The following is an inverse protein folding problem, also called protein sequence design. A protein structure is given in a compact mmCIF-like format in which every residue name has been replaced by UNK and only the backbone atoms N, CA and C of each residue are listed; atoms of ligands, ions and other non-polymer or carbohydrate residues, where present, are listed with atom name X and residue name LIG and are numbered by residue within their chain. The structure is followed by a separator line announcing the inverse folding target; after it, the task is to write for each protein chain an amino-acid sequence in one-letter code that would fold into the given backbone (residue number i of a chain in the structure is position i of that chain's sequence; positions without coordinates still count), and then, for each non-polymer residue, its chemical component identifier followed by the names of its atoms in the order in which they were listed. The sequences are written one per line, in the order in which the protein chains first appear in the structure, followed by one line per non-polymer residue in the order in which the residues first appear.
data_IF_604615990629
#
_entry.id   IF_604615990629
#
_cell.length_a   1.000
_cell.length_b   1.000
_cell.length_c   1.000
_cell.angle_alpha   90.00
_cell.angle_beta   90.00
_cell.angle_gamma   90.00
#
_symmetry.space_group_name_H-M   'P 1'
#
loop_
_entity.id
_entity.type
_entity.pdbx_description
1 polymer ?
#
# COMPACT_ATOMS: atom_id res chain seq x y z
N UNK A 1 0.48 14.38 7.10
CA UNK A 1 1.77 14.78 7.13
C UNK A 1 2.77 15.94 6.79
N UNK A 2 3.49 15.66 7.00
CA UNK A 2 4.49 17.10 6.83
C UNK A 2 4.48 17.20 5.16
N UNK A 3 4.45 18.47 4.73
CA UNK A 3 4.54 18.80 3.12
C UNK A 3 5.89 18.46 2.98
N UNK A 4 7.24 18.91 3.62
CA UNK A 4 8.14 18.87 3.38
C UNK A 4 9.01 17.29 3.22
N UNK A 5 8.62 16.46 3.83
CA UNK A 5 8.69 15.28 3.94
C UNK A 5 8.56 14.27 3.11
N UNK A 6 7.19 14.73 2.53
CA UNK A 6 6.61 14.93 1.20
C UNK A 6 7.18 14.46 -0.12
N UNK A 7 7.89 15.78 -0.16
CA UNK A 7 8.79 15.98 -1.11
C UNK A 7 9.94 14.92 -1.32
N UNK A 8 10.76 14.76 -0.18
CA UNK A 8 11.94 14.15 0.04
C UNK A 8 11.34 12.46 -0.50
N UNK A 9 10.43 11.94 0.79
CA UNK A 9 9.63 10.93 0.12
C UNK A 9 9.44 10.38 -1.08
N UNK A 10 8.77 11.39 -2.02
CA UNK A 10 8.48 11.29 -3.77
C UNK A 10 9.77 10.91 -4.33
N UNK A 11 11.18 11.86 -4.14
CA UNK A 11 11.88 11.93 -4.56
C UNK A 11 12.91 10.25 -4.41
N UNK A 12 12.79 10.19 -2.97
CA UNK A 12 13.43 8.55 -2.93
C UNK A 12 12.39 7.29 -3.48
N UNK A 13 11.08 7.29 -3.44
CA UNK A 13 10.55 6.67 -4.30
C UNK A 13 10.79 6.92 -6.07
N UNK A 14 10.90 7.89 -6.63
CA UNK A 14 10.72 8.32 -8.07
C UNK A 14 11.70 8.27 -8.29
N UNK A 15 13.43 8.10 -7.65
CA UNK A 15 14.05 7.81 -7.84
C UNK A 15 14.79 6.17 -8.21
N UNK A 16 13.81 5.24 -6.96
CA UNK A 16 13.89 3.73 -7.10
C UNK A 16 14.69 3.61 -5.91
N UNK A 17 15.26 4.77 -5.07
CA UNK A 17 16.24 4.66 -4.05
C UNK A 17 15.65 3.75 -2.72
N UNK A 18 14.35 4.10 -2.76
CA UNK A 18 13.33 2.85 -2.02
C UNK A 18 12.50 1.95 -2.31
N UNK A 19 12.61 0.52 -2.41
CA UNK A 19 11.40 -0.34 -3.12
C UNK A 19 10.44 -0.26 -2.54
N UNK A 20 9.37 0.37 -1.94
CA UNK A 20 8.24 0.35 -1.52
C UNK A 20 6.91 -0.72 -1.91
N UNK A 21 7.51 -0.56 -3.07
CA UNK A 21 6.29 -1.56 -3.73
C UNK A 21 6.40 -3.12 -2.78
N UNK A 22 7.75 -3.52 -2.21
CA UNK A 22 7.92 -4.99 -1.96
C UNK A 22 7.18 -4.75 -0.49
N UNK A 23 7.19 -3.69 -0.37
CA UNK A 23 6.16 -3.59 0.99
C UNK A 23 4.39 -4.14 0.59
N UNK A 24 4.49 -4.41 -0.44
CA UNK A 24 3.21 -4.31 -0.82
C UNK A 24 3.03 -6.01 -0.38
N UNK A 25 2.88 -6.83 0.49
CA UNK A 25 2.10 -7.64 0.85
C UNK A 25 0.77 -8.24 -0.12
N UNK A 26 0.09 -7.45 0.27
CA UNK A 26 -1.58 -7.89 -0.17
C UNK A 26 -2.42 -6.36 -1.17
N UNK A 27 -3.02 -7.13 -2.15
CA UNK A 27 -4.10 -6.09 -2.92
C UNK A 27 -5.16 -6.72 -2.70
N UNK A 28 -6.08 -5.93 -2.67
CA UNK A 28 -7.51 -6.60 -2.43
C UNK A 28 -8.57 -5.08 -3.87
N UNK A 29 -9.05 -5.68 -4.34
CA UNK A 29 -9.90 -4.41 -5.08
C UNK A 29 -11.13 -4.24 -3.83
N UNK A 30 -11.65 -2.49 -4.38
CA UNK A 30 -12.39 -1.91 -3.68
C UNK A 30 -13.94 -2.99 -2.99
N UNK A 31 -14.33 -3.42 -3.89
CA UNK A 31 -15.38 -4.37 -4.05
C UNK A 31 -15.09 -5.59 -2.90
N UNK A 32 -14.16 -5.99 -2.34
CA UNK A 32 -13.36 -6.55 -1.36
C UNK A 32 -12.87 -5.99 -0.19
N UNK A 33 -13.24 -4.49 0.35
CA UNK A 33 -12.46 -3.47 1.05
C UNK A 33 -12.69 -4.56 2.47
N UNK A 34 -13.78 -4.82 3.15
CA UNK A 34 -14.01 -5.70 4.21
C UNK A 34 -12.88 -7.34 4.28
N UNK A 35 -12.61 -7.88 3.23
CA UNK A 35 -11.62 -8.76 3.49
C UNK A 35 -9.94 -8.55 3.22
N UNK A 36 -9.96 -6.93 2.64
CA UNK A 36 -8.42 -6.26 3.13
C UNK A 36 -8.67 -5.53 4.59
N UNK A 37 -9.47 -5.00 5.29
CA UNK A 37 -9.80 -4.76 6.36
C UNK A 37 -9.26 -6.09 8.00
N UNK A 38 -10.24 -7.07 7.80
CA UNK A 38 -9.69 -8.43 8.37
C UNK A 38 -8.87 -8.95 7.97
N UNK A 39 -7.89 -8.78 7.01
CA UNK A 39 -6.57 -9.25 6.86
C UNK A 39 -5.18 -8.00 7.79
N UNK A 40 -5.94 -6.99 7.90
CA UNK A 40 -4.98 -6.02 8.69
C UNK A 40 -5.24 -6.13 10.12
N UNK A 41 -6.51 -6.33 10.62
CA UNK A 41 -6.56 -7.06 11.76
C UNK A 41 -6.29 -7.77 12.37
N UNK A 42 -5.72 -9.12 11.54
CA UNK A 42 -5.34 -10.35 12.16
C UNK A 42 -3.85 -10.18 10.93
N UNK A 43 -2.60 -9.92 10.98
CA UNK A 43 -1.52 -9.54 10.54
C UNK A 43 -0.91 -11.35 10.45
N UNK A 44 -0.79 -12.07 9.41
CA UNK A 44 0.20 -12.92 9.61
C UNK A 44 1.52 -12.45 9.42
N UNK A 45 2.54 -13.79 9.13
CA UNK A 45 4.28 -13.72 9.03
C UNK A 45 4.22 -13.57 7.72
N UNK A 46 3.85 -13.02 6.60
CA UNK A 46 3.72 -12.47 5.46
C UNK A 46 3.16 -11.03 5.25
N UNK A 47 2.37 -11.06 6.40
CA UNK A 47 1.65 -9.33 6.34
C UNK A 47 2.63 -7.79 6.54
N UNK A 48 2.43 -7.20 5.38
CA UNK A 48 3.39 -6.22 5.29
C UNK A 48 2.21 -4.85 5.42
N UNK A 49 1.77 -3.79 4.28
CA UNK A 49 1.46 -3.35 3.57
C UNK A 49 -0.09 -3.85 3.10
N UNK A 50 -1.69 -3.80 3.07
CA UNK A 50 -2.48 -3.97 2.49
C UNK A 50 -2.76 -2.61 1.57
N UNK A 51 -2.89 -2.62 0.07
CA UNK A 51 -3.87 -1.91 -0.81
C UNK A 51 -4.86 -2.03 -1.10
N UNK A 52 -5.71 -1.16 -0.86
CA UNK A 52 -7.31 -1.31 -1.39
C UNK A 52 -7.10 -0.51 -2.61
N UNK A 53 -7.47 -0.97 -4.23
CA UNK A 53 -7.38 -0.56 -5.49
C UNK A 53 -8.59 -0.35 -5.52
N UNK A 54 -9.51 0.77 -6.21
CA UNK A 54 -10.24 1.13 -7.12
C UNK A 54 -10.19 0.46 -8.08
N UNK A 55 -11.80 -0.26 -8.37
CA UNK A 55 -11.97 -0.53 -9.64
C UNK A 55 -11.94 0.63 -11.20
N UNK A 56 -10.90 -0.68 -11.64
CA UNK A 56 -10.58 0.34 -13.22
C UNK A 56 -11.99 0.19 -13.93
N UNK A 57 -12.19 1.09 -14.13
CA UNK A 57 -13.70 1.04 -15.21
C UNK A 57 -12.58 0.58 -16.11
N UNK A 58 -13.51 -0.91 -16.77
CA UNK A 58 -13.12 -1.33 -18.24
C UNK A 58 -14.02 -0.99 -19.27
#
# INVERSE_FOLDING_TARGET
ASVDLQKESADLVFSGALPVEELISHRFPLNQIHEGIERALHPDNVSLKIVIQPQKWA
#
